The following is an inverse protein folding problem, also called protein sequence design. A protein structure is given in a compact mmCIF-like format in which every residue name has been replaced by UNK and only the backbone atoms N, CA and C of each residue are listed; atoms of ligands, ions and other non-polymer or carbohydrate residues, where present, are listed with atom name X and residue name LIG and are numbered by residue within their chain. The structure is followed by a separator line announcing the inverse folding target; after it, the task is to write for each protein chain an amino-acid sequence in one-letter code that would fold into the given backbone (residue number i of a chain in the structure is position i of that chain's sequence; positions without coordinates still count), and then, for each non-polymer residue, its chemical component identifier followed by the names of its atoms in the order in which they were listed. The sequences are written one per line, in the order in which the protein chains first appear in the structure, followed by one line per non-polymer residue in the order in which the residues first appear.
data_IF_175303811592
#
_entry.id   IF_175303811592
#
_cell.length_a   1.000
_cell.length_b   1.000
_cell.length_c   1.000
_cell.angle_alpha   90.00
_cell.angle_beta   90.00
_cell.angle_gamma   90.00
#
_symmetry.space_group_name_H-M   'P 1'
#
loop_
_entity.id
_entity.type
_entity.pdbx_description
1 polymer ?
#
# COMPACT_ATOMS: atom_id res chain seq x y z
N UNK A 1 15.77 2.18 -17.36
CA UNK A 1 15.87 1.19 -16.16
C UNK A 1 14.37 0.40 -16.59
N UNK A 2 14.10 -0.75 -16.40
CA UNK A 2 12.89 -1.54 -16.39
C UNK A 2 12.60 -1.62 -14.92
N UNK A 3 11.54 -1.02 -14.25
CA UNK A 3 11.04 -1.12 -13.12
C UNK A 3 9.88 -1.79 -12.87
N UNK A 4 9.23 -2.69 -11.88
CA UNK A 4 8.59 -3.48 -11.52
C UNK A 4 7.90 -2.84 -10.57
N UNK A 5 6.85 -2.56 -10.53
CA UNK A 5 6.23 -2.26 -9.06
C UNK A 5 5.08 -3.34 -9.01
N UNK A 6 5.19 -4.18 -7.77
CA UNK A 6 4.51 -5.25 -6.78
C UNK A 6 3.79 -3.92 -5.76
N UNK A 7 2.23 -4.06 -6.11
CA UNK A 7 1.45 -3.46 -4.83
C UNK A 7 0.48 -4.11 -4.82
N UNK A 8 -0.19 -4.43 -3.96
CA UNK A 8 -1.46 -4.80 -3.20
C UNK A 8 -2.59 -3.84 -3.64
N UNK A 9 -2.56 -2.68 -3.82
CA UNK A 9 -3.11 -1.63 -4.03
C UNK A 9 -2.54 -0.10 -4.81
N UNK A 10 -3.38 0.23 -6.01
CA UNK A 10 -2.73 1.50 -6.55
C UNK A 10 -4.25 2.22 -7.11
N UNK A 11 -3.93 3.87 -7.26
CA UNK A 11 -4.60 4.41 -7.96
C UNK A 11 -4.24 4.43 -9.24
N UNK A 12 -5.10 4.48 -10.37
CA UNK A 12 -7.02 4.48 -10.14
C UNK A 12 -7.60 3.32 -9.58
N UNK A 13 -6.33 2.26 -9.88
CA UNK A 13 -7.19 0.73 -9.82
C UNK A 13 -7.95 0.36 -8.91
N UNK A 14 -7.52 0.02 -7.88
CA UNK A 14 -7.73 0.07 -6.28
C UNK A 14 -7.15 0.64 -4.74
N UNK A 15 -8.11 1.16 -4.05
CA UNK A 15 -7.59 2.28 -3.22
C UNK A 15 -8.00 1.75 -1.82
N UNK A 16 -7.28 1.32 -0.44
CA UNK A 16 -7.73 1.42 0.76
C UNK A 16 -7.34 2.48 1.62
N UNK A 17 -5.65 2.80 1.06
CA UNK A 17 -4.57 3.39 2.14
C UNK A 17 -4.34 4.79 1.02
N UNK A 18 -2.94 5.20 2.09
CA UNK A 18 -1.90 6.14 1.52
C UNK A 18 -0.88 5.27 0.05
N UNK A 19 -1.13 4.07 0.69
CA UNK A 19 -0.27 3.07 -0.48
C UNK A 19 -0.40 3.05 -1.90
N UNK A 20 -2.03 3.31 -2.22
CA UNK A 20 -2.18 3.09 -3.26
C UNK A 20 -1.86 4.67 -4.19
N UNK A 21 -2.32 5.60 -3.12
CA UNK A 21 -1.78 7.22 -3.96
C UNK A 21 0.02 7.30 -4.14
N UNK A 22 0.64 6.54 -3.38
CA UNK A 22 2.13 6.56 -3.92
C UNK A 22 2.36 5.44 -4.99
N UNK A 23 2.19 4.39 -5.17
CA UNK A 23 2.08 3.47 -5.82
C UNK A 23 1.56 4.29 -7.58
N UNK A 24 0.47 4.72 -7.19
CA UNK A 24 -0.19 5.20 -8.92
C UNK A 24 0.71 6.40 -9.41
N UNK A 25 0.79 7.22 -8.19
CA UNK A 25 1.49 8.62 -8.61
C UNK A 25 3.51 8.08 -8.78
N UNK A 26 4.09 7.28 -7.86
CA UNK A 26 5.21 7.03 -8.74
C UNK A 26 5.69 6.61 -9.89
N UNK A 27 4.53 5.36 -10.30
CA UNK A 27 4.07 4.58 -11.52
C UNK A 27 4.53 5.98 -12.32
N UNK A 28 3.38 6.89 -12.64
CA UNK A 28 3.29 8.14 -13.74
C UNK A 28 4.59 8.90 -13.68
N UNK A 29 4.98 9.18 -12.35
CA UNK A 29 6.44 10.24 -12.38
C UNK A 29 7.82 9.30 -13.22
N UNK A 30 7.55 8.15 -12.42
CA UNK A 30 8.64 7.50 -13.47
C UNK A 30 8.39 7.08 -15.07
N UNK A 31 6.99 6.85 -15.52
CA UNK A 31 6.97 7.26 -16.91
C UNK A 31 7.16 7.74 -17.65
N UNK A 32 6.97 9.22 -16.86
CA UNK A 32 6.94 10.97 -17.42
C UNK A 32 8.59 11.07 -17.35
N UNK A 33 9.58 10.53 -16.66
CA UNK A 33 10.77 10.25 -16.61
C UNK A 33 11.70 9.41 -17.79
N UNK A 34 10.85 8.84 -18.70
CA UNK A 34 10.90 7.90 -19.55
C UNK A 34 11.43 6.54 -19.05
N UNK A 35 11.32 6.33 -17.94
CA UNK A 35 11.53 5.00 -17.38
C UNK A 35 10.37 3.71 -17.99
N UNK A 36 10.53 2.73 -18.33
CA UNK A 36 10.05 1.31 -18.32
C UNK A 36 9.30 1.10 -17.21
N UNK A 37 8.78 1.83 -16.32
CA UNK A 37 8.01 0.90 -15.32
C UNK A 37 6.60 0.67 -15.83
N UNK A 38 6.06 -0.73 -15.12
CA UNK A 38 4.96 -1.24 -14.82
C UNK A 38 4.42 -1.56 -13.51
N UNK A 39 3.38 -1.33 -13.29
CA UNK A 39 2.56 -1.79 -12.43
C UNK A 39 1.82 -3.22 -12.14
N UNK A 40 2.15 -3.99 -10.92
CA UNK A 40 1.79 -5.02 -10.78
C UNK A 40 0.67 -5.03 -9.93
N UNK A 41 -0.82 -5.80 -9.85
CA UNK A 41 -1.85 -5.71 -8.83
C UNK A 41 -2.45 -7.05 -9.02
N UNK A 42 -3.14 -7.77 -7.70
CA UNK A 42 -4.19 -8.76 -7.91
C UNK A 42 -5.22 -7.97 -8.59
N UNK A 43 -6.46 -8.69 -9.33
CA UNK A 43 -7.33 -8.28 -10.19
C UNK A 43 -8.17 -8.71 -9.28
N UNK A 44 -9.36 -7.58 -8.62
CA UNK A 44 -9.88 -7.69 -7.74
C UNK A 44 -11.01 -7.17 -8.45
N UNK A 45 -12.68 -7.65 -8.04
CA UNK A 45 -13.52 -7.62 -8.11
C UNK A 45 -13.53 -6.35 -8.27
N UNK A 46 -13.70 -5.12 -7.91
CA UNK A 46 -13.77 -3.61 -7.97
C UNK A 46 -12.65 -3.36 -9.15
N UNK A 47 -11.85 -3.67 -9.76
CA UNK A 47 -10.91 -2.97 -10.66
C UNK A 47 -11.77 -3.96 -11.89
N UNK A 48 -12.19 -5.30 -11.92
CA UNK A 48 -13.03 -5.81 -12.58
C UNK A 48 -14.13 -5.60 -13.53
N UNK A 49 -15.25 -4.55 -12.58
CA UNK A 49 -16.46 -4.15 -12.75
C UNK A 49 -16.27 -2.54 -13.19
N UNK A 50 -14.83 -1.69 -12.89
CA UNK A 50 -14.94 -0.76 -13.10
C UNK A 50 -14.19 -0.26 -14.34
N UNK A 51 -12.71 -0.94 -14.56
CA UNK A 51 -12.05 -1.04 -15.81
C UNK A 51 -12.52 -1.99 -17.19
N UNK A 52 -12.09 -1.45 -18.26
CA UNK A 52 -11.58 -1.90 -19.19
C UNK A 52 -10.18 -3.03 -19.66
N UNK A 53 -10.03 -4.19 -19.17
CA UNK A 53 -9.12 -4.62 -19.05
C UNK A 53 -9.00 -5.50 -20.45
N UNK A 54 -7.56 -5.86 -20.78
CA UNK A 54 -7.30 -7.14 -21.81
C UNK A 54 -6.57 -8.31 -21.43
N UNK A 55 -7.25 -9.16 -21.45
CA UNK A 55 -6.19 -10.61 -21.53
C UNK A 55 -5.57 -10.72 -22.47
N UNK A 56 -4.09 -11.56 -21.60
CA UNK A 56 -3.20 -11.39 -22.06
C UNK A 56 -3.04 -12.55 -23.45
N UNK A 57 -4.18 -14.03 -22.37
CA UNK A 57 -4.17 -15.35 -23.14
C UNK A 57 -3.06 -15.86 -22.45
N UNK A 58 -2.30 -15.37 -21.56
CA UNK A 58 -1.16 -15.80 -20.69
C UNK A 58 -2.17 -16.74 -19.15
N UNK A 59 -1.22 -17.54 -18.98
CA UNK A 59 -1.73 -18.60 -17.22
C UNK A 59 -0.58 -18.38 -16.68
N UNK A 60 -0.62 -18.68 -15.61
CA UNK A 60 0.76 -19.02 -14.74
C UNK A 60 0.42 -20.01 -13.57
N UNK A 61 0.90 -20.86 -13.13
CA UNK A 61 0.40 -21.58 -12.32
C UNK A 61 1.52 -21.65 -10.89
N UNK A 62 0.73 -21.26 -9.44
CA UNK A 62 1.64 -21.22 -8.21
C UNK A 62 1.08 -22.29 -7.58
N UNK A 63 2.19 -23.21 -7.41
CA UNK A 63 1.90 -24.18 -6.22
C UNK A 63 1.81 -23.61 -4.50
N UNK A 64 1.36 -23.55 -3.67
CA UNK A 64 0.61 -23.34 -2.32
C UNK A 64 0.75 -24.24 -1.60
N UNK A 65 1.70 -24.89 -0.79
CA UNK A 65 1.72 -26.12 -0.03
C UNK A 65 1.42 -27.26 -1.18
N UNK A 66 0.48 -27.73 -0.87
CA UNK A 66 0.13 -29.12 -2.16
C UNK A 66 -0.79 -28.46 -2.92
N UNK A 67 -1.22 -27.71 -2.93
CA UNK A 67 -2.34 -27.38 -3.95
C UNK A 67 -1.85 -25.95 -4.78
N UNK A 68 -2.10 -26.16 -6.43
CA UNK A 68 -2.17 -25.48 -7.56
C UNK A 68 -3.16 -24.58 -7.81
N UNK A 69 -2.71 -22.87 -7.57
CA UNK A 69 -3.38 -22.02 -8.45
C UNK A 69 -2.97 -21.32 -9.59
N UNK A 70 -4.07 -21.58 -10.22
CA UNK A 70 -3.62 -20.69 -12.02
C UNK A 70 -4.45 -19.34 -11.50
N UNK A 71 -3.44 -18.86 -12.42
CA UNK A 71 -3.72 -17.19 -12.26
C UNK A 71 -3.68 -16.86 -14.00
N UNK A 72 -4.82 -15.97 -14.29
CA UNK A 72 -4.84 -15.50 -15.44
C UNK A 72 -4.04 -13.78 -15.58
N UNK A 73 -3.65 -13.46 -16.82
CA UNK A 73 -2.73 -12.00 -16.93
C UNK A 73 -3.72 -11.39 -17.78
N UNK A 74 -4.16 -10.25 -17.38
CA UNK A 74 -4.75 -9.18 -17.51
C UNK A 74 -3.59 -8.00 -18.17
N UNK A 75 -4.36 -6.97 -19.01
CA UNK A 75 -3.25 -5.22 -19.14
C UNK A 75 -4.21 -4.33 -18.93
N UNK A 76 -3.87 -3.29 -18.46
CA UNK A 76 -4.45 -1.98 -19.02
C UNK A 76 -4.58 -1.41 -20.36
N UNK A 77 -3.91 -1.59 -21.38
CA UNK A 77 -3.95 -1.57 -23.09
C UNK A 77 -3.62 -2.73 -23.56
N UNK A 78 -3.83 -2.53 -24.98
CA UNK A 78 -3.89 -3.42 -25.72
C UNK A 78 -2.21 -3.44 -26.17
N UNK A 79 -1.60 -3.03 -26.16
CA UNK A 79 -0.45 -2.14 -26.57
C UNK A 79 0.74 -2.63 -25.77
N UNK A 80 2.01 -2.86 -26.85
CA UNK A 80 3.11 -3.51 -26.23
C UNK A 80 3.76 -3.02 -24.64
N UNK A 81 3.11 -2.02 -24.52
CA UNK A 81 3.88 -1.07 -23.23
C UNK A 81 2.86 -1.10 -22.18
N UNK A 82 1.47 -1.72 -21.66
CA UNK A 82 0.90 -1.14 -20.81
C UNK A 82 1.36 -1.00 -19.46
N UNK A 83 0.59 0.24 -18.88
CA UNK A 83 1.09 0.58 -17.65
C UNK A 83 0.93 -0.45 -16.42
N UNK A 84 -0.15 -1.06 -16.40
CA UNK A 84 -0.70 -2.16 -15.83
C UNK A 84 -0.51 -3.71 -15.63
N UNK A 85 -0.26 -4.55 -15.31
CA UNK A 85 -0.60 -5.60 -15.32
C UNK A 85 -1.31 -5.84 -14.09
N UNK A 86 -2.22 -7.38 -13.91
CA UNK A 86 -3.44 -7.43 -13.50
C UNK A 86 -3.13 -8.88 -13.26
N UNK A 87 -3.10 -9.39 -12.23
CA UNK A 87 -3.30 -11.17 -12.04
C UNK A 87 -5.13 -11.61 -11.41
N UNK A 88 -5.55 -12.35 -12.09
CA UNK A 88 -6.72 -12.83 -12.06
C UNK A 88 -6.57 -14.11 -11.37
N UNK A 89 -7.03 -14.23 -9.71
CA UNK A 89 -7.10 -15.84 -9.34
C UNK A 89 -8.77 -15.44 -8.92
N UNK A 90 -9.83 -15.38 -9.45
CA UNK A 90 -11.22 -15.55 -8.83
C UNK A 90 -11.16 -16.39 -7.14
N UNK A 91 -10.80 -17.02 -7.04
CA UNK A 91 -10.81 -17.87 -6.15
C UNK A 91 -10.24 -17.16 -4.89
N UNK A 92 -8.85 -16.63 -4.83
CA UNK A 92 -8.45 -15.63 -4.05
C UNK A 92 -8.81 -13.92 -4.12
N UNK A 93 -9.12 -13.67 -5.02
CA UNK A 93 -9.42 -11.99 -5.16
C UNK A 93 -10.90 -11.64 -5.92
N UNK A 94 -11.84 -12.60 -5.97
CA UNK A 94 -13.22 -12.75 -6.00
C UNK A 94 -13.84 -12.42 -4.96
N UNK A 95 -13.65 -11.54 -4.14
CA UNK A 95 -13.76 -10.53 -2.67
C UNK A 95 -14.58 -9.46 -3.24
N UNK A 96 -15.06 -8.90 -2.36
CA UNK A 96 -15.58 -7.38 -2.43
C UNK A 96 -14.85 -6.40 -1.75
N UNK A 97 -14.14 -6.69 -0.98
CA UNK A 97 -12.96 -5.94 -0.51
C UNK A 97 -11.25 -6.33 -0.58
N UNK A 98 -10.39 -5.45 -0.44
CA UNK A 98 -9.19 -5.96 -0.57
C UNK A 98 -8.21 -6.87 0.48
N UNK A 99 -8.66 -6.49 1.74
CA UNK A 99 -7.82 -7.21 2.88
C UNK A 99 -8.87 -7.82 3.81
N UNK A 100 -9.89 -7.44 4.00
CA UNK A 100 -10.86 -7.66 4.84
C UNK A 100 -12.13 -6.69 5.17
N UNK A 101 -13.01 -7.02 5.75
CA UNK A 101 -14.45 -6.68 6.15
C UNK A 101 -14.55 -5.76 7.35
N UNK A 102 -15.56 -5.52 7.88
CA UNK A 102 -16.04 -5.04 8.97
C UNK A 102 -15.75 -5.51 10.14
N UNK A 103 -15.75 -6.97 10.03
CA UNK A 103 -15.72 -8.31 10.84
C UNK A 103 -14.10 -8.89 11.22
N UNK A 104 -13.44 -8.16 10.49
CA UNK A 104 -11.89 -8.42 10.16
C UNK A 104 -11.14 -9.04 9.13
N UNK A 105 -9.65 -9.05 8.85
CA UNK A 105 -8.85 -9.87 8.02
C UNK A 105 -9.66 -10.75 7.20
N UNK A 106 -9.80 -11.03 5.88
CA UNK A 106 -10.05 -12.12 5.36
C UNK A 106 -8.81 -13.29 5.67
N UNK A 107 -9.49 -14.47 6.56
CA UNK A 107 -8.30 -15.53 7.38
C UNK A 107 -7.55 -16.33 6.38
N UNK A 108 -7.67 -16.32 4.78
CA UNK A 108 -6.44 -16.70 4.10
C UNK A 108 -5.83 -15.59 3.65
N UNK A 109 -5.68 -14.40 4.26
CA UNK A 109 -4.73 -13.66 3.60
C UNK A 109 -3.72 -14.05 3.20
N UNK A 110 -2.38 -14.78 4.20
CA UNK A 110 -1.13 -15.02 4.30
C UNK A 110 -1.62 -16.09 2.64
N UNK A 111 -2.23 -16.87 2.24
CA UNK A 111 -2.01 -17.89 0.92
C UNK A 111 -2.27 -16.86 -0.06
N UNK A 112 -3.17 -15.68 0.19
CA UNK A 112 -3.52 -14.84 -1.39
C UNK A 112 -2.42 -14.00 -1.30
N UNK A 113 -1.58 -13.42 -0.54
CA UNK A 113 -0.24 -13.05 -0.91
C UNK A 113 1.01 -13.73 -0.96
N UNK A 114 1.12 -14.37 -0.19
CA UNK A 114 1.74 -15.93 -0.90
C UNK A 114 1.75 -16.25 -2.57
N UNK A 115 0.72 -16.20 -2.70
CA UNK A 115 0.09 -16.70 -4.21
C UNK A 115 0.83 -15.19 -5.11
N UNK A 116 0.45 -13.86 -4.57
CA UNK A 116 0.64 -12.39 -5.05
C UNK A 116 2.21 -12.91 -5.20
N UNK A 117 3.20 -12.51 -4.12
CA UNK A 117 4.47 -12.74 -4.30
C UNK A 117 4.98 -13.62 -5.61
N UNK A 118 4.76 -15.06 -5.68
CA UNK A 118 4.86 -15.72 -6.66
C UNK A 118 4.24 -15.29 -7.92
N UNK A 119 3.49 -15.12 -8.53
CA UNK A 119 2.61 -14.62 -9.54
C UNK A 119 3.36 -13.73 -9.93
N UNK A 120 4.09 -12.16 -8.96
CA UNK A 120 4.63 -11.29 -9.77
C UNK A 120 5.74 -11.95 -10.26
N UNK A 121 6.84 -13.35 -10.15
CA UNK A 121 7.57 -14.09 -10.12
C UNK A 121 7.43 -14.46 -11.44
N UNK A 122 6.36 -15.23 -11.47
CA UNK A 122 6.02 -16.03 -13.21
C UNK A 122 5.24 -15.28 -14.21
N UNK A 123 4.75 -14.22 -13.72
CA UNK A 123 4.58 -13.20 -14.40
C UNK A 123 5.84 -12.53 -15.41
N UNK A 124 6.55 -12.28 -14.74
CA UNK A 124 7.55 -11.59 -15.37
C UNK A 124 8.43 -12.59 -16.45
N UNK A 125 8.45 -14.04 -15.81
CA UNK A 125 9.04 -15.01 -16.79
C UNK A 125 8.10 -15.60 -18.18
N UNK A 126 6.42 -15.17 -18.00
CA UNK A 126 5.63 -15.89 -18.49
C UNK A 126 5.72 -14.39 -20.07
N UNK A 127 5.79 -13.37 -19.52
CA UNK A 127 5.57 -12.07 -19.99
C UNK A 127 6.91 -11.86 -20.83
N UNK A 128 7.58 -12.27 -20.36
CA UNK A 128 9.52 -11.73 -20.37
C UNK A 128 9.72 -10.48 -20.05
N UNK A 129 9.42 -10.01 -18.87
CA UNK A 129 9.97 -9.04 -18.47
C UNK A 129 11.01 -9.38 -17.38
N UNK A 130 11.97 -8.86 -17.82
CA UNK A 130 13.34 -9.12 -16.84
C UNK A 130 13.44 -7.44 -16.77
N UNK A 131 12.69 -7.17 -14.99
CA UNK A 131 12.73 -5.66 -14.29
C UNK A 131 14.48 -5.83 -13.90
N UNK A 132 14.90 -4.43 -14.12
CA UNK A 132 16.10 -4.06 -13.81
C UNK A 132 16.09 -3.96 -11.98
N UNK A 133 14.90 -3.51 -11.34
CA UNK A 133 13.95 -3.42 -10.25
C UNK A 133 12.86 -3.61 -10.22
N UNK A 134 12.89 -4.74 -8.86
CA UNK A 134 11.87 -4.67 -8.18
C UNK A 134 11.15 -4.33 -7.14
N UNK A 135 9.87 -3.26 -6.77
CA UNK A 135 10.08 -2.36 -5.93
C UNK A 135 8.82 -3.36 -5.33
N UNK A 136 9.04 -4.06 -4.36
CA UNK A 136 7.60 -4.06 -3.40
C UNK A 136 7.36 -3.35 -2.36
N UNK A 137 5.82 -3.22 -1.82
CA UNK A 137 5.33 -2.58 -1.60
C UNK A 137 4.42 -3.46 -0.36
N UNK A 138 5.38 -3.28 1.22
CA UNK A 138 3.99 -3.43 2.52
C UNK A 138 4.33 -5.14 2.51
N UNK A 139 4.23 -5.58 3.21
CA UNK A 139 3.59 -7.19 3.66
C UNK A 139 3.21 -8.01 2.43
N UNK A 140 2.59 -7.40 1.75
CA UNK A 140 2.09 -8.35 0.19
C UNK A 140 2.60 -8.97 -0.57
N UNK A 141 3.82 -8.05 -0.46
CA UNK A 141 4.69 -8.12 -1.11
C UNK A 141 6.53 -8.89 -1.00
N UNK A 142 6.41 -8.73 0.45
CA UNK A 142 7.37 -8.53 1.60
C UNK A 142 8.16 -10.34 0.64
N UNK A 143 7.76 -11.00 0.54
CA UNK A 143 8.02 -12.59 0.05
C UNK A 143 8.55 -12.29 -1.70
N UNK A 144 8.79 -11.80 -2.33
CA UNK A 144 9.30 -11.27 -3.48
C UNK A 144 10.94 -11.46 -3.14
N UNK A 145 11.65 -10.32 -2.23
CA UNK A 145 13.18 -10.69 -2.04
C UNK A 145 13.11 -11.57 -1.81
N UNK A 146 12.54 -12.49 -1.26
CA UNK A 146 13.08 -13.81 -0.06
C UNK A 146 12.90 -14.83 -1.65
N UNK A 147 11.87 -15.17 -2.31
CA UNK A 147 12.16 -15.74 -3.26
C UNK A 147 13.20 -15.63 -4.45
N UNK A 148 13.26 -14.37 -4.60
CA UNK A 148 14.67 -14.30 -5.13
C UNK A 148 15.66 -14.54 -5.02
N UNK A 149 15.56 -14.67 -3.15
CA UNK A 149 16.76 -14.93 -2.60
C UNK A 149 17.27 -16.80 -2.53
N UNK A 150 15.81 -17.58 -2.52
CA UNK A 150 15.23 -18.75 -2.24
C UNK A 150 15.20 -20.01 -3.88
N UNK A 151 13.80 -19.32 -3.87
CA UNK A 151 13.40 -20.26 -4.99
C UNK A 151 13.48 -20.08 -6.47
N UNK A 152 13.81 -18.76 -6.78
CA UNK A 152 14.71 -18.41 -7.88
C UNK A 152 16.11 -17.94 -7.71
N UNK A 153 17.13 -18.50 -6.99
CA UNK A 153 17.62 -17.53 -6.78
C UNK A 153 18.67 -18.57 -8.04
N UNK A 154 18.76 -19.58 -8.32
CA UNK A 154 19.55 -20.09 -9.69
C UNK A 154 18.46 -19.48 -11.32
N UNK A 155 17.63 -18.92 -10.86
CA UNK A 155 16.86 -18.40 -12.64
C UNK A 155 17.59 -17.67 -13.23
N UNK A 156 18.42 -17.28 -13.73
CA UNK A 156 19.20 -16.19 -15.16
C UNK A 156 18.27 -15.50 -15.55
N UNK A 157 16.84 -15.24 -15.23
CA UNK A 157 16.36 -13.80 -15.65
C UNK A 157 16.20 -13.00 -14.79
N UNK A 158 16.45 -13.45 -13.36
CA UNK A 158 16.69 -12.22 -12.36
C UNK A 158 17.84 -12.39 -11.91
N UNK A 159 19.31 -12.76 -12.83
CA UNK A 159 20.25 -12.75 -12.00
C UNK A 159 20.66 -11.41 -11.92
N UNK A 160 20.20 -10.39 -12.35
CA UNK A 160 20.45 -8.89 -12.26
C UNK A 160 19.37 -7.91 -11.69
N UNK A 161 18.40 -8.68 -11.23
CA UNK A 161 17.32 -7.88 -10.55
C UNK A 161 17.10 -7.40 -9.01
N UNK A 162 17.53 -6.05 -9.04
CA UNK A 162 17.58 -5.67 -7.58
C UNK A 162 16.07 -5.19 -7.16
N UNK A 163 15.61 -5.28 -5.68
CA UNK A 163 14.94 -4.77 -4.91
C UNK A 163 14.90 -4.39 -3.67
N UNK A 164 13.69 -3.21 -4.18
CA UNK A 164 13.63 -2.37 -3.07
C UNK A 164 12.08 -2.29 -1.97
N UNK A 165 12.08 -2.59 -1.08
CA UNK A 165 10.95 -2.63 -0.02
C UNK A 165 10.70 -1.46 0.67
N UNK A 166 9.42 -1.31 0.06
CA UNK A 166 9.15 -0.04 1.07
C UNK A 166 8.13 -0.60 2.04
N UNK A 167 8.10 0.40 3.20
CA UNK A 167 7.29 0.13 4.51
C UNK A 167 6.55 1.68 4.14
N UNK A 168 5.01 1.23 3.83
CA UNK A 168 3.74 2.23 4.65
C UNK A 168 2.87 2.56 5.54
N UNK A 169 3.49 1.31 6.48
CA UNK A 169 2.83 1.49 7.83
C UNK A 169 3.51 0.09 8.62
N UNK A 170 4.59 0.09 9.98
CA UNK A 170 4.89 -0.63 10.59
C UNK A 170 3.71 -1.43 11.31
N UNK A 171 2.61 -0.86 11.43
CA UNK A 171 1.71 -1.70 12.60
C UNK A 171 0.74 -2.92 11.49
N UNK A 172 0.87 -3.00 10.19
CA UNK A 172 0.25 -3.91 9.42
C UNK A 172 1.74 -4.73 8.75
N UNK A 173 2.33 -6.08 9.26
CA UNK A 173 3.38 -7.03 9.45
C UNK A 173 2.66 -8.04 8.39
N UNK A 174 1.89 -8.46 8.41
CA UNK A 174 1.48 -9.65 8.09
C UNK A 174 1.87 -10.84 9.08
N UNK A 175 1.43 -10.87 10.07
CA UNK A 175 1.66 -11.64 11.22
C UNK A 175 0.69 -12.94 11.28
N UNK A 176 1.25 -14.21 10.99
CA UNK A 176 0.44 -15.72 11.05
C UNK A 176 0.90 -16.57 11.92
N UNK A 177 0.04 -17.78 11.29
CA UNK A 177 0.42 -18.80 12.34
C UNK A 177 2.05 -19.35 11.56
N UNK A 178 2.80 -20.54 12.72
CA UNK A 178 4.13 -20.97 11.94
C UNK A 178 3.59 -21.86 10.48
N UNK A 179 2.49 -22.36 10.50
CA UNK A 179 1.92 -23.25 9.61
C UNK A 179 1.90 -22.61 8.42
N UNK A 180 2.06 -21.02 7.77
CA UNK A 180 1.91 -20.51 7.25
C UNK A 180 3.68 -20.38 6.23
N UNK A 181 3.82 -21.09 6.36
CA UNK A 181 5.71 -21.41 6.19
C UNK A 181 5.39 -22.97 4.88
N UNK A 182 5.08 -23.58 5.67
CA UNK A 182 4.71 -24.76 4.47
C UNK A 182 3.98 -24.34 3.55
N UNK A 183 3.30 -23.19 3.37
CA UNK A 183 2.37 -22.53 2.30
C UNK A 183 2.97 -21.85 1.29
N UNK A 184 4.15 -20.84 1.97
CA UNK A 184 5.57 -20.16 1.21
C UNK A 184 6.45 -21.01 0.90
N UNK A 185 6.25 -22.66 0.79
CA UNK A 185 7.18 -23.00 -0.02
C UNK A 185 8.75 -23.28 0.67
N UNK A 186 8.91 -22.83 1.83
CA UNK A 186 10.09 -22.75 2.51
C UNK A 186 10.47 -23.57 3.41
N UNK A 187 11.57 -23.88 3.93
CA UNK A 187 11.83 -25.12 4.68
C UNK A 187 11.94 -24.09 6.18
N UNK A 188 12.12 -25.53 7.46
CA UNK A 188 12.07 -24.67 8.76
C UNK A 188 12.82 -24.26 9.40
N UNK A 189 14.11 -23.93 8.47
CA UNK A 189 15.24 -23.61 8.52
C UNK A 189 14.78 -21.86 8.16
N UNK A 190 13.83 -21.67 8.16
CA UNK A 190 13.14 -20.10 8.09
C UNK A 190 12.58 -19.55 8.60
N UNK A 191 12.36 -20.85 9.72
CA UNK A 191 11.48 -20.37 11.26
C UNK A 191 12.09 -20.39 12.19
N UNK A 192 13.04 -19.38 12.12
CA UNK A 192 14.44 -18.98 13.57
C UNK A 192 14.05 -17.67 13.81
N UNK A 193 14.73 -16.91 14.75
CA UNK A 193 14.28 -15.76 14.82
C UNK A 193 15.01 -14.95 14.18
N UNK A 194 16.40 -15.41 13.44
CA UNK A 194 17.06 -14.88 12.27
C UNK A 194 16.71 -14.15 11.51
N UNK A 195 15.38 -14.97 10.74
CA UNK A 195 14.86 -14.95 9.72
C UNK A 195 13.13 -14.62 9.99
N UNK A 196 12.24 -15.26 9.69
CA UNK A 196 10.94 -14.89 9.25
C UNK A 196 10.26 -15.34 11.08
N UNK A 197 10.83 -16.00 11.82
CA UNK A 197 10.11 -16.64 13.30
C UNK A 197 9.99 -14.83 13.71
N UNK A 198 9.08 -14.74 14.86
CA UNK A 198 8.26 -13.86 15.57
C UNK A 198 7.46 -13.99 16.21
N UNK A 199 8.17 -14.14 17.39
CA UNK A 199 7.15 -14.59 18.66
C UNK A 199 6.12 -15.80 18.78
N UNK A 200 7.09 -17.09 17.99
CA UNK A 200 6.00 -17.96 18.16
C UNK A 200 5.04 -17.81 16.32
N UNK A 201 5.34 -16.79 15.85
CA UNK A 201 4.99 -16.65 14.76
C UNK A 201 5.82 -16.51 13.52
N UNK A 202 5.05 -16.37 12.20
CA UNK A 202 5.99 -15.59 11.05
C UNK A 202 5.10 -14.89 10.79
N UNK A 203 6.07 -13.84 10.66
CA UNK A 203 6.18 -12.44 10.13
C UNK A 203 6.46 -12.11 8.46
N UNK A 204 5.82 -12.01 7.77
CA UNK A 204 5.80 -11.83 6.33
C UNK A 204 6.38 -10.66 5.87
N UNK A 205 6.76 -9.39 6.45
CA UNK A 205 7.32 -8.03 6.45
C UNK A 205 8.93 -8.22 6.69
N UNK A 206 8.95 -8.74 7.53
CA UNK A 206 10.29 -9.34 8.31
C UNK A 206 10.80 -10.14 6.97
N UNK A 207 10.33 -10.91 5.96
CA UNK A 207 10.81 -10.94 4.90
C UNK A 207 11.54 -10.20 4.07
N UNK A 208 10.61 -8.95 3.96
CA UNK A 208 11.13 -7.92 3.25
C UNK A 208 12.34 -7.28 3.82
N UNK A 209 12.24 -6.93 4.78
CA UNK A 209 13.11 -6.01 5.40
C UNK A 209 14.68 -6.75 5.73
N UNK A 210 14.66 -8.27 5.79
CA UNK A 210 15.62 -9.20 5.62
C UNK A 210 16.15 -9.38 4.24
N UNK A 211 15.49 -9.54 3.41
CA UNK A 211 16.13 -10.00 1.92
C UNK A 211 15.96 -9.25 0.78
N UNK A 212 15.42 -7.90 1.13
CA UNK A 212 15.44 -6.78 -0.01
C UNK A 212 16.71 -6.26 -0.28
N UNK A 213 17.46 -5.66 -1.11
CA UNK A 213 18.55 -4.88 -1.24
C UNK A 213 18.70 -3.57 -1.13
N UNK A 214 17.55 -2.89 -0.87
CA UNK A 214 17.30 -1.54 -0.21
C UNK A 214 15.76 -1.80 0.60
N UNK A 215 15.43 -0.93 1.75
CA UNK A 215 14.38 -0.43 2.56
C UNK A 215 14.32 1.30 2.39
N UNK A 216 12.85 1.33 2.00
CA UNK A 216 12.65 2.85 1.93
C UNK A 216 11.18 2.88 3.04
N UNK A 217 11.06 3.88 3.60
CA UNK A 217 9.82 4.24 4.00
C UNK A 217 9.36 5.80 4.01
N UNK A 218 8.25 6.05 4.51
CA UNK A 218 7.84 7.18 3.91
C UNK A 218 8.15 8.75 4.60
N UNK A 219 8.89 8.51 4.98
CA UNK A 219 9.72 10.07 5.70
C UNK A 219 11.02 9.80 6.26
N UNK A 220 11.86 10.72 6.16
CA UNK A 220 13.43 10.86 7.24
C UNK A 220 13.14 10.51 9.25
N UNK A 221 12.31 11.22 8.94
CA UNK A 221 11.55 11.14 10.50
C UNK A 221 11.32 9.25 10.94
N UNK A 222 10.22 9.19 10.09
CA UNK A 222 9.61 7.77 9.88
C UNK A 222 10.93 7.26 9.86
N UNK A 223 11.88 7.14 9.27
CA UNK A 223 13.09 5.94 8.97
C UNK A 223 13.56 6.03 10.35
N UNK A 224 13.70 7.03 11.47
CA UNK A 224 14.39 7.15 12.50
C UNK A 224 13.15 6.37 13.63
N UNK A 225 11.96 6.99 13.67
CA UNK A 225 11.15 6.59 14.27
C UNK A 225 11.03 4.57 14.37
N UNK A 226 10.73 4.15 13.50
CA UNK A 226 10.61 2.55 12.87
C UNK A 226 11.31 1.62 14.11
N UNK A 227 13.19 2.71 14.26
CA UNK A 227 14.06 1.99 14.50
C UNK A 227 13.99 2.04 16.51
N UNK A 228 12.78 2.63 16.47
CA UNK A 228 13.09 2.21 18.07
C UNK A 228 11.39 1.66 18.65
N UNK A 229 11.77 0.77 19.95
CA UNK A 229 11.24 -0.24 19.83
C UNK A 229 9.83 0.37 20.15
N UNK A 230 9.16 1.49 20.59
CA UNK A 230 7.90 1.66 20.69
C UNK A 230 7.39 1.92 19.29
N UNK A 231 7.77 2.10 17.97
CA UNK A 231 7.12 2.59 16.71
C UNK A 231 8.06 1.35 15.81
N UNK A 232 8.92 0.17 16.23
CA UNK A 232 9.56 -0.28 15.59
C UNK A 232 7.99 -1.57 15.16
N UNK A 233 7.40 -1.55 16.27
CA UNK A 233 6.56 -2.86 16.33
C UNK A 233 7.19 -4.27 16.51
N UNK A 234 8.34 -4.40 17.24
CA UNK A 234 9.26 -5.52 17.40
C UNK A 234 9.86 -5.75 16.61
N UNK A 235 10.17 -5.14 15.25
CA UNK A 235 10.62 -5.63 14.02
C UNK A 235 12.02 -4.33 14.00
N UNK A 236 12.34 -3.26 14.91
CA UNK A 236 13.16 -2.09 15.67
C UNK A 236 14.58 -2.46 15.45
N UNK A 237 14.76 -4.11 15.97
CA UNK A 237 16.01 -4.92 15.60
C UNK A 237 16.19 -4.81 14.53
N UNK A 238 15.39 -5.18 13.81
CA UNK A 238 16.07 -5.75 12.28
C UNK A 238 16.27 -4.47 11.58
N UNK A 239 15.40 -3.32 11.52
CA UNK A 239 15.45 -2.11 11.01
C UNK A 239 17.04 -1.53 11.53
N UNK A 240 17.11 -1.81 12.82
CA UNK A 240 18.55 -1.11 13.33
C UNK A 240 19.81 -1.69 12.59
N UNK A 241 19.55 -3.43 12.23
CA UNK A 241 20.49 -4.15 11.67
C UNK A 241 20.87 -3.43 10.31
N UNK A 242 19.52 -2.76 9.78
CA UNK A 242 19.61 -2.65 8.42
C UNK A 242 19.66 -1.00 8.17
N UNK A 243 19.85 -0.59 9.08
CA UNK A 243 20.03 0.95 9.01
C UNK A 243 20.95 1.69 7.97
N UNK A 244 21.97 0.97 7.54
CA UNK A 244 22.52 1.65 6.43
C UNK A 244 21.96 1.40 4.87
N UNK A 245 20.89 0.56 4.95
CA UNK A 245 20.13 0.41 3.33
C UNK A 245 18.60 0.76 4.07
N UNK A 246 18.47 1.55 5.20
CA UNK A 246 16.77 2.03 5.53
C UNK A 246 16.88 3.65 5.16
N UNK A 247 16.44 4.14 4.72
CA UNK A 247 15.70 5.35 3.24
C UNK A 247 14.75 6.00 3.86
N UNK A 248 14.47 7.21 4.60
CA UNK A 248 13.20 8.02 4.11
C UNK A 248 12.87 8.79 2.90
N UNK A 249 11.96 8.52 2.09
CA UNK A 249 11.27 8.86 0.90
C UNK A 249 10.18 9.67 1.11
N UNK A 250 10.07 11.38 1.53
CA UNK A 250 8.70 11.91 1.61
C UNK A 250 7.94 11.08 0.47
N UNK A 251 6.39 11.12 0.77
CA UNK A 251 5.75 10.92 -0.17
C UNK A 251 5.31 12.02 -0.61
N UNK A 252 4.63 12.46 -2.28
CA UNK A 252 4.88 13.17 -3.06
C UNK A 252 2.78 13.50 -3.13
N UNK A 253 2.42 14.56 -3.93
CA UNK A 253 1.04 14.35 -4.27
C UNK A 253 0.62 14.90 -5.36
N UNK A 254 -0.22 14.17 -5.94
CA UNK A 254 -0.38 14.34 -7.27
C UNK A 254 -1.34 15.63 -7.72
N UNK A 255 -0.41 16.38 -7.86
CA UNK A 255 -0.93 17.93 -8.43
C UNK A 255 -1.77 18.01 -9.63
N UNK A 256 -1.49 16.91 -10.49
CA UNK A 256 -2.78 17.13 -11.06
C UNK A 256 -4.30 17.13 -10.88
N UNK A 257 -3.96 16.27 -9.47
CA UNK A 257 -5.54 16.06 -8.67
C UNK A 257 -5.94 17.22 -7.49
N UNK A 258 -4.59 17.48 -6.41
CA UNK A 258 -4.77 17.64 -5.59
C UNK A 258 -4.12 19.65 -6.14
N UNK A 259 -5.05 20.24 -6.74
CA UNK A 259 -4.74 21.71 -7.16
C UNK A 259 -5.95 22.62 -7.16
N UNK A 260 -5.90 23.60 -6.20
CA UNK A 260 -7.02 24.27 -5.85
C UNK A 260 -7.21 25.26 -7.14
N UNK A 261 -6.63 25.36 -8.03
CA UNK A 261 -6.59 26.24 -9.24
C UNK A 261 -7.40 25.69 -10.34
N UNK A 262 -7.53 24.44 -10.32
CA UNK A 262 -8.28 23.56 -11.47
C UNK A 262 -9.05 22.23 -10.59
N UNK A 263 -8.97 22.44 -9.49
CA UNK A 263 -9.81 21.65 -8.55
C UNK A 263 -11.68 21.37 -9.03
N UNK A 264 -12.47 20.67 -9.57
CA UNK A 264 -13.81 20.58 -9.56
C UNK A 264 -14.62 20.75 -8.43
N UNK A 265 -14.18 20.13 -7.18
CA UNK A 265 -15.31 19.72 -6.36
C UNK A 265 -15.23 20.78 -5.54
N UNK A 266 -14.26 21.84 -5.45
CA UNK A 266 -14.12 22.98 -4.68
C UNK A 266 -15.22 24.38 -5.09
N UNK A 267 -16.02 24.93 -4.58
CA UNK A 267 -16.76 26.11 -5.30
C UNK A 267 -16.33 27.15 -5.55
N UNK A 268 -15.16 27.51 -5.44
CA UNK A 268 -14.49 28.61 -6.06
C UNK A 268 -12.84 28.18 -6.54
N UNK A 269 -12.36 28.24 -7.05
CA UNK A 269 -10.95 27.69 -7.60
C UNK A 269 -10.10 29.07 -6.87
N UNK A 270 -8.80 28.69 -6.33
CA UNK A 270 -7.79 29.79 -5.88
C UNK A 270 -6.58 29.54 -6.32
N UNK A 271 -5.53 30.13 -6.04
CA UNK A 271 -3.82 29.97 -6.49
C UNK A 271 -3.18 30.78 -5.10
N UNK A 272 -1.67 31.06 -5.13
CA UNK A 272 -0.98 31.69 -4.07
C UNK A 272 -1.03 33.71 -3.94
N UNK A 273 -1.53 33.48 -5.35
CA UNK A 273 -1.54 35.24 -5.88
C UNK A 273 -3.44 35.25 -5.83
N UNK A 274 -4.04 34.75 -5.80
CA UNK A 274 -5.40 35.00 -5.55
C UNK A 274 -6.00 34.34 -4.34
N UNK A 275 -5.82 34.48 -3.38
CA UNK A 275 -6.20 33.94 -2.05
C UNK A 275 -7.83 33.21 -1.76
N UNK A 276 -8.66 34.37 -2.80
CA UNK A 276 -10.35 34.64 -1.90
C UNK A 276 -10.56 34.07 -3.08
N UNK A 277 -10.75 33.03 -3.29
CA UNK A 277 -11.31 31.67 -3.26
C UNK A 277 -11.07 30.92 -2.32
N UNK A 278 -10.29 30.87 -1.76
CA UNK A 278 -9.93 30.34 -0.06
C UNK A 278 -11.38 30.57 0.53
N UNK A 279 -11.74 31.82 1.00
CA UNK A 279 -12.70 32.76 1.50
C UNK A 279 -14.24 32.39 0.88
N UNK A 280 -14.43 32.20 -0.13
CA UNK A 280 -15.56 31.74 -0.49
C UNK A 280 -16.28 30.18 -0.31
N UNK A 281 -14.49 29.21 -0.69
CA UNK A 281 -14.99 27.62 -0.31
C UNK A 281 -15.10 27.82 1.64
N UNK A 282 -14.16 28.44 1.77
CA UNK A 282 -14.73 28.68 3.59
C UNK A 282 -16.52 29.22 4.14
N UNK A 283 -16.36 29.52 3.21
CA UNK A 283 -18.07 30.21 4.03
C UNK A 283 -18.92 29.57 3.04
N UNK A 284 -19.01 28.76 2.35
CA UNK A 284 -19.71 27.16 1.75
C UNK A 284 -19.73 26.60 2.65
N UNK A 285 -18.43 26.12 2.79
CA UNK A 285 -18.25 25.07 3.78
C UNK A 285 -19.33 25.19 5.15
N UNK A 286 -18.66 26.18 5.39
CA UNK A 286 -19.43 26.40 7.09
C UNK A 286 -20.92 26.66 6.93
N UNK A 287 -21.68 27.09 5.57
CA UNK A 287 -22.99 26.76 5.49
C UNK A 287 -23.45 25.65 5.48
N UNK A 288 -22.68 24.69 4.43
CA UNK A 288 -23.04 23.18 4.07
C UNK A 288 -23.23 22.17 5.53
N UNK A 289 -22.02 22.93 6.30
CA UNK A 289 -22.07 22.47 8.13
C UNK A 289 -22.75 22.78 9.37
N UNK A 290 -23.82 23.75 8.79
CA UNK A 290 -24.66 24.69 9.63
C UNK A 290 -24.28 25.03 10.91
N UNK A 291 -22.78 25.59 10.50
CA UNK A 291 -22.10 26.27 12.06
C UNK A 291 -22.83 27.24 12.43
N UNK A 292 -23.93 27.57 13.77
CA UNK A 292 -23.84 28.82 14.10
C UNK A 292 -23.24 29.85 14.05
N UNK A 293 -22.09 30.44 14.20
CA UNK A 293 -20.84 31.05 13.41
C UNK A 293 -19.75 30.87 13.05
N UNK A 294 -20.44 31.39 11.38
CA UNK A 294 -19.74 30.86 10.11
C UNK A 294 -18.47 31.69 10.36
N UNK A 295 -18.02 32.89 10.84
CA UNK A 295 -16.44 33.36 11.16
C UNK A 295 -15.50 32.99 12.27
N UNK A 296 -15.92 32.28 12.87
CA UNK A 296 -14.78 31.19 14.03
C UNK A 296 -14.16 30.48 12.81
N UNK A 297 -13.01 30.37 13.67
CA UNK A 297 -11.68 29.50 12.70
C UNK A 297 -12.68 27.85 12.78
N UNK A 298 -12.11 27.82 11.67
CA UNK A 298 -12.86 25.88 11.28
C UNK A 298 -11.29 25.23 11.35
N UNK A 299 -11.11 23.83 12.11
CA UNK A 299 -10.53 23.21 11.91
C UNK A 299 -11.58 22.17 11.22
N UNK A 300 -10.71 21.10 10.64
CA UNK A 300 -11.24 19.74 10.18
C UNK A 300 -10.16 18.83 10.22
N UNK A 301 -10.56 17.50 10.57
CA UNK A 301 -9.89 16.36 10.88
C UNK A 301 -10.71 15.14 9.49
N UNK A 302 -9.74 14.54 8.43
CA UNK A 302 -10.34 14.30 7.36
C UNK A 302 -9.29 12.99 7.45
N UNK A 303 -9.98 11.36 8.65
CA UNK A 303 -9.07 10.45 8.16
C UNK A 303 -9.60 9.29 8.64
N UNK A 304 -9.00 8.04 8.81
CA UNK A 304 -9.75 7.10 9.46
C UNK A 304 -10.21 7.36 11.21
N UNK A 305 -11.32 7.14 11.39
CA UNK A 305 -11.66 6.85 13.03
C UNK A 305 -10.70 5.86 13.38
N UNK A 306 -9.75 6.01 14.09
CA UNK A 306 -9.25 5.09 15.04
C UNK A 306 -8.14 5.66 16.20
N UNK A 307 -7.40 5.07 17.07
CA UNK A 307 -6.85 5.64 18.40
C UNK A 307 -5.97 6.03 17.76
N UNK A 308 -5.23 4.89 16.79
CA UNK A 308 -4.29 5.82 15.65
C UNK A 308 -4.30 7.13 15.43
N UNK A 309 -5.31 7.60 14.99
CA UNK A 309 -5.31 8.96 14.64
C UNK A 309 -5.78 10.10 15.57
N UNK A 310 -5.71 9.63 16.57
CA UNK A 310 -5.63 10.44 18.02
C UNK A 310 -7.34 11.02 18.22
N UNK A 311 -8.20 10.21 17.30
CA UNK A 311 -9.82 10.55 18.00
C UNK A 311 -10.32 10.73 19.02
N UNK A 312 -9.42 9.60 20.41
CA UNK A 312 -9.94 9.72 21.60
C UNK A 312 -8.95 10.79 22.09
N UNK A 313 -7.89 11.30 21.55
CA UNK A 313 -7.73 13.09 22.09
C UNK A 313 -8.90 14.36 21.69
N UNK A 314 -9.41 13.90 20.31
CA UNK A 314 -10.06 14.83 19.76
C UNK A 314 -11.53 15.13 20.79
N UNK A 315 -11.94 13.94 21.24
CA UNK A 315 -13.31 13.69 21.98
C UNK A 315 -12.84 14.29 23.25
N UNK A 316 -11.98 13.98 23.60
CA UNK A 316 -11.29 14.39 25.37
C UNK A 316 -11.34 15.98 25.28
N UNK A 317 -10.72 16.39 24.16
CA UNK A 317 -10.50 17.77 23.96
C UNK A 317 -11.65 18.99 23.13
N UNK A 318 -12.82 18.39 22.71
CA UNK A 318 -13.52 18.77 21.73
C UNK A 318 -14.41 19.95 22.49
N UNK A 319 -15.13 19.93 23.82
CA UNK A 319 -15.79 20.87 24.25
C UNK A 319 -15.08 21.92 24.88
N UNK A 320 -13.97 21.79 25.06
CA UNK A 320 -12.89 23.28 25.15
C UNK A 320 -12.54 23.76 24.18
N UNK A 321 -11.97 23.42 22.93
CA UNK A 321 -12.13 23.98 21.62
C UNK A 321 -13.33 24.49 21.37
N UNK A 322 -14.22 23.96 21.35
CA UNK A 322 -15.76 25.00 21.34
C UNK A 322 -16.49 25.58 21.77
N UNK A 323 -15.57 25.50 23.14
CA UNK A 323 -15.77 26.75 24.14
C UNK A 323 -14.75 27.68 23.93
N UNK A 324 -13.56 28.09 23.16
CA UNK A 324 -12.70 28.42 22.95
C UNK A 324 -13.10 29.25 21.91
N UNK A 325 -14.19 28.95 21.19
CA UNK A 325 -14.37 29.34 19.62
C UNK A 325 -13.87 29.00 18.02
N UNK A 326 -14.12 27.63 18.03
CA UNK A 326 -13.64 26.99 17.20
C UNK A 326 -14.69 26.09 16.26
N UNK A 327 -15.11 26.01 15.20
CA UNK A 327 -15.87 25.52 14.27
C UNK A 327 -14.69 23.91 14.33
N UNK A 328 -15.17 22.78 14.66
CA UNK A 328 -14.63 21.59 14.05
C UNK A 328 -15.97 20.91 12.94
N UNK A 329 -14.79 19.97 11.90
CA UNK A 329 -15.56 19.36 11.64
C UNK A 329 -14.50 18.02 11.43
N UNK A 330 -15.58 16.84 11.58
CA UNK A 330 -14.86 15.26 11.73
C UNK A 330 -15.32 14.93 10.56
N UNK A 331 -14.71 14.13 9.78
CA UNK A 331 -14.98 13.29 8.36
C UNK A 331 -14.07 12.11 8.30
N UNK A 332 -14.95 11.06 8.47
CA UNK A 332 -14.01 9.58 8.77
C UNK A 332 -14.81 8.46 8.88
N UNK A 333 -14.14 6.93 8.82
CA UNK A 333 -14.76 5.95 8.57
C UNK A 333 -14.14 4.58 9.80
N UNK A 334 -14.37 4.67 10.75
CA UNK A 334 -13.53 3.50 11.33
C UNK A 334 -14.23 2.90 12.21
N UNK A 335 -13.69 2.65 13.52
CA UNK A 335 -14.29 2.26 14.88
C UNK A 335 -15.63 2.76 15.43
N UNK A 336 -16.73 1.61 15.46
CA UNK A 336 -18.18 2.01 16.00
C UNK A 336 -17.86 2.67 17.23
N UNK A 337 -17.17 2.90 18.54
CA UNK A 337 -16.93 3.95 19.15
C UNK A 337 -17.02 5.23 18.78
N UNK A 338 -15.95 5.45 18.02
CA UNK A 338 -15.55 6.75 17.07
C UNK A 338 -16.60 7.51 16.35
N UNK A 339 -17.49 6.21 15.39
CA UNK A 339 -18.23 6.66 14.48
C UNK A 339 -19.50 7.36 15.32
N UNK A 340 -19.78 7.15 16.79
CA UNK A 340 -21.24 7.48 17.31
C UNK A 340 -20.88 8.35 17.87
N UNK A 341 -19.66 9.25 18.19
CA UNK A 341 -19.28 10.54 18.80
C UNK A 341 -19.84 11.33 17.69
#
# INVERSE_FOLDING_TARGET
MKILIASPEAVPYAKTGGLADVAGALLKELRLKHEKAFLVLPLYTVIKSKYKLYATGKTIVVKIGNAQYKGKIFCSAKDENPEAYFIECDELYGRPELYGTSAGDYADNAIRFIFFSRAVLELCLTMRIKPDVIHCNDWQTALIPLYLKSLYKDNSHFARTSTVFTVHNMGYQGIFEASVLFYAGLGRDYFIPERLEFYGKLNLMKAGLLYSDLITTVSETYAHEIQLAEYGFGLDGVLRKRAGDLYGIMNGIDYAEWAPERDAFIPSKYDVDDPGGKLRCRKILTQKAAFAKEKLPVAAIISRLSSQKGIDLVMSSIDALVAMGMNIIVLGKGEALYERF
#
